data_IF_690317874608
#
_entry.id   IF_690317874608
#
_cell.length_a   1.000
_cell.length_b   1.000
_cell.length_c   1.000
_cell.angle_alpha   90.00
_cell.angle_beta   90.00
_cell.angle_gamma   90.00
#
_symmetry.space_group_name_H-M   'P 1'
#
loop_
_entity.id
_entity.type
_entity.pdbx_description
1 polymer ?
#
# COMPACT_ATOMS: atom_id res chain seq x y z
N UNK A 1 49.07 -0.32 -30.45
CA UNK A 1 49.23 -1.04 -29.02
C UNK A 1 49.55 0.09 -27.83
N UNK A 2 48.35 -0.10 -27.00
CA UNK A 2 48.11 0.22 -25.56
C UNK A 2 48.20 1.70 -25.28
N UNK A 3 46.88 2.55 -25.71
CA UNK A 3 46.10 3.68 -25.18
C UNK A 3 45.30 3.10 -24.69
N UNK A 4 44.61 3.14 -23.88
CA UNK A 4 43.54 2.82 -22.53
C UNK A 4 43.78 2.06 -21.36
N UNK A 5 44.47 2.97 -20.44
CA UNK A 5 44.89 2.34 -18.58
C UNK A 5 44.72 4.36 -18.22
N UNK A 6 43.78 5.20 -18.22
CA UNK A 6 43.50 6.29 -17.29
C UNK A 6 42.00 6.18 -16.66
N UNK A 7 41.65 4.78 -15.87
CA UNK A 7 40.28 5.22 -15.14
C UNK A 7 41.25 5.38 -13.95
N UNK A 8 41.55 6.66 -13.68
CA UNK A 8 42.12 6.89 -12.32
C UNK A 8 41.10 6.86 -11.46
N UNK A 9 41.20 6.71 -9.91
CA UNK A 9 40.68 6.99 -9.15
C UNK A 9 39.89 8.46 -8.90
N UNK A 10 38.76 8.90 -9.82
CA UNK A 10 38.30 10.06 -9.40
C UNK A 10 37.21 10.17 -8.22
N UNK A 11 37.98 10.14 -7.03
CA UNK A 11 37.14 10.36 -5.81
C UNK A 11 37.17 12.20 -6.04
N UNK A 12 36.16 12.56 -5.88
CA UNK A 12 35.67 13.84 -5.99
C UNK A 12 36.56 14.74 -4.68
N UNK A 13 37.24 15.72 -5.30
CA UNK A 13 38.13 16.38 -4.57
C UNK A 13 37.35 17.60 -2.90
N UNK A 14 37.53 16.93 -2.08
CA UNK A 14 36.81 16.58 -0.80
C UNK A 14 36.49 18.65 -0.53
N UNK A 15 35.42 19.17 -0.86
CA UNK A 15 34.34 20.45 -0.76
C UNK A 15 35.75 20.92 0.32
N UNK A 16 36.14 22.13 -0.32
CA UNK A 16 36.19 23.54 0.94
C UNK A 16 35.10 23.61 2.21
N UNK A 17 34.05 22.90 2.14
CA UNK A 17 33.60 22.82 3.48
C UNK A 17 33.36 21.16 3.78
N UNK A 18 33.78 20.86 4.89
CA UNK A 18 33.27 19.21 5.27
C UNK A 18 31.84 18.83 5.25
N UNK A 19 31.41 17.98 4.62
CA UNK A 19 30.02 17.33 4.98
C UNK A 19 29.63 17.03 5.90
N UNK A 20 28.20 18.28 6.41
CA UNK A 20 28.43 17.88 8.06
C UNK A 20 27.59 16.27 8.37
N UNK A 21 27.42 15.85 7.68
CA UNK A 21 27.05 14.30 7.69
C UNK A 21 25.42 14.19 7.57
N UNK A 22 24.81 13.19 8.90
CA UNK A 22 23.42 13.26 8.99
C UNK A 22 23.06 13.84 9.87
N UNK A 23 21.67 14.08 9.94
CA UNK A 23 21.49 15.27 11.00
C UNK A 23 20.94 13.84 12.39
N UNK A 24 20.52 14.26 13.41
CA UNK A 24 20.54 13.31 14.74
C UNK A 24 19.43 13.05 14.55
N UNK A 25 18.46 11.89 14.52
CA UNK A 25 17.71 10.65 13.82
C UNK A 25 16.28 11.41 15.31
N UNK A 26 15.28 12.11 14.55
CA UNK A 26 14.43 12.79 15.81
C UNK A 26 13.54 11.22 15.87
N UNK A 27 13.53 10.80 16.94
CA UNK A 27 12.39 10.08 17.39
C UNK A 27 10.81 10.32 17.14
N UNK A 28 10.04 9.57 16.62
CA UNK A 28 8.56 9.84 17.07
C UNK A 28 8.14 9.28 18.79
N UNK A 29 6.99 10.07 19.02
CA UNK A 29 6.60 10.10 20.50
C UNK A 29 6.05 8.34 20.21
N UNK A 30 5.43 7.54 18.96
CA UNK A 30 5.39 6.39 18.86
C UNK A 30 6.69 5.32 19.03
N UNK A 31 7.98 6.01 18.70
CA UNK A 31 9.06 5.53 19.03
C UNK A 31 9.25 4.75 20.04
N UNK A 32 8.80 5.87 20.95
CA UNK A 32 9.36 5.83 22.85
C UNK A 32 7.84 5.25 23.68
N UNK A 33 6.80 5.69 23.03
CA UNK A 33 5.63 5.72 23.84
C UNK A 33 4.99 4.11 23.66
N UNK A 34 4.99 3.14 23.92
CA UNK A 34 4.31 1.73 23.43
C UNK A 34 2.84 1.96 23.78
N UNK A 35 2.29 2.70 24.37
CA UNK A 35 1.02 2.52 24.92
C UNK A 35 0.53 3.71 23.44
N UNK A 36 0.89 4.69 22.97
CA UNK A 36 0.81 5.29 22.23
C UNK A 36 0.92 4.45 20.65
N UNK A 37 1.99 3.73 20.58
CA UNK A 37 1.90 2.96 19.27
C UNK A 37 1.04 1.87 18.91
N UNK A 38 0.47 1.37 20.52
CA UNK A 38 -0.62 0.60 20.09
C UNK A 38 -2.08 1.11 19.99
N UNK A 39 -2.61 2.43 20.39
CA UNK A 39 -3.46 3.25 19.98
C UNK A 39 -4.00 3.25 18.67
N UNK A 40 -2.48 3.80 17.74
CA UNK A 40 -2.05 3.80 16.37
C UNK A 40 -2.45 2.71 15.91
N UNK A 41 -2.13 1.55 15.96
CA UNK A 41 -2.06 0.28 15.44
C UNK A 41 -3.72 0.04 15.43
N UNK A 42 -4.22 0.17 16.58
CA UNK A 42 -6.04 -0.11 16.68
C UNK A 42 -6.25 0.81 15.55
N UNK A 43 -6.18 2.33 15.73
CA UNK A 43 -6.71 3.20 14.63
C UNK A 43 -6.48 2.60 13.14
N UNK A 44 -5.55 2.55 12.89
CA UNK A 44 -5.17 1.79 11.90
C UNK A 44 -5.81 0.32 11.22
N UNK A 45 -5.67 -0.43 12.27
CA UNK A 45 -6.94 -1.82 11.92
C UNK A 45 -7.88 -1.23 11.55
N UNK A 46 -8.29 -1.03 12.80
CA UNK A 46 -9.93 -0.24 12.32
C UNK A 46 -10.67 0.31 11.03
N UNK A 47 -9.84 1.34 10.52
CA UNK A 47 -9.97 2.01 9.53
C UNK A 47 -9.85 0.65 8.06
N UNK A 48 -8.75 -0.21 7.87
CA UNK A 48 -8.60 -1.63 7.66
C UNK A 48 -10.21 -2.16 7.35
N UNK A 49 -10.61 -2.47 8.84
CA UNK A 49 -11.44 -3.08 9.14
C UNK A 49 -12.65 -2.72 8.61
N UNK A 50 -13.23 -1.34 8.48
CA UNK A 50 -14.02 -0.48 8.10
C UNK A 50 -14.05 -0.38 6.45
N UNK A 51 -12.92 -0.48 6.18
CA UNK A 51 -12.76 -0.86 4.82
C UNK A 51 -13.71 -1.80 4.17
N UNK A 52 -12.53 -3.20 4.83
CA UNK A 52 -13.49 -4.27 4.81
C UNK A 52 -14.68 -4.73 4.86
N UNK A 53 -15.82 -4.06 5.65
CA UNK A 53 -16.96 -3.88 5.70
C UNK A 53 -17.36 -3.12 4.43
N UNK A 54 -17.12 -2.25 4.06
CA UNK A 54 -17.04 -0.80 3.12
C UNK A 54 -17.26 -2.32 1.29
N UNK A 55 -16.18 -2.79 1.23
CA UNK A 55 -16.40 -3.28 -0.01
C UNK A 55 -17.47 -4.97 0.07
N UNK A 56 -17.72 -5.28 1.52
CA UNK A 56 -18.75 -6.00 1.29
C UNK A 56 -20.47 -5.38 1.42
N UNK A 57 -20.23 -4.08 2.13
CA UNK A 57 -21.49 -3.77 1.63
C UNK A 57 -21.56 -2.98 0.14
N UNK A 58 -20.79 -2.77 -0.19
CA UNK A 58 -20.73 -2.76 -2.19
C UNK A 58 -21.53 -4.09 -2.59
N UNK A 59 -21.07 -5.30 -2.32
CA UNK A 59 -21.91 -6.62 -2.40
C UNK A 59 -23.07 -6.75 -2.25
N UNK A 60 -23.60 -6.02 -1.36
CA UNK A 60 -25.26 -6.17 -0.71
C UNK A 60 -25.66 -5.61 -1.32
N UNK A 61 -25.33 -3.93 -1.82
CA UNK A 61 -25.68 -2.70 -2.51
C UNK A 61 -25.99 -3.30 -4.07
N UNK A 62 -24.87 -4.48 -4.68
CA UNK A 62 -24.79 -4.65 -5.91
C UNK A 62 -26.33 -5.42 -5.99
N UNK A 63 -26.40 -6.35 -4.60
CA UNK A 63 -27.64 -7.35 -4.79
C UNK A 63 -29.00 -6.77 -4.66
N UNK A 64 -28.69 -5.95 -4.03
CA UNK A 64 -29.98 -5.26 -3.08
C UNK A 64 -30.96 -4.17 -3.76
N UNK A 65 -29.88 -3.48 -4.81
CA UNK A 65 -30.25 -2.22 -4.99
C UNK A 65 -30.94 -2.49 -6.47
N UNK A 66 -31.83 -1.84 -7.00
CA UNK A 66 -32.47 -1.58 -8.38
C UNK A 66 -32.02 -0.59 -8.98
N UNK A 67 -31.56 -0.69 -10.35
CA UNK A 67 -31.43 -0.13 -11.10
C UNK A 67 -32.48 1.50 -11.32
N UNK A 68 -33.57 1.39 -11.07
CA UNK A 68 -35.06 1.74 -11.29
C UNK A 68 -34.42 3.06 -10.10
N UNK A 69 -34.01 2.81 -8.82
CA UNK A 69 -33.92 3.23 -7.64
C UNK A 69 -33.51 4.65 -7.64
N UNK A 70 -33.80 5.68 -7.06
CA UNK A 70 -33.63 6.85 -6.97
C UNK A 70 -33.12 7.35 -5.15
N UNK A 71 -31.85 7.92 -5.49
CA UNK A 71 -31.53 8.39 -3.96
C UNK A 71 -31.04 10.02 -4.34
N UNK A 72 -31.91 11.20 -3.61
CA UNK A 72 -31.73 12.70 -3.97
C UNK A 72 -32.03 12.91 -5.16
N UNK A 73 -33.06 12.32 -6.24
CA UNK A 73 -33.22 12.31 -7.92
C UNK A 73 -31.95 11.97 -8.37
N UNK A 74 -30.96 11.31 -8.07
CA UNK A 74 -30.01 10.63 -8.63
C UNK A 74 -29.84 8.99 -8.79
N UNK A 75 -29.09 8.46 -9.65
CA UNK A 75 -28.98 6.73 -9.38
C UNK A 75 -28.95 6.44 -7.77
N UNK A 76 -29.54 5.36 -7.18
CA UNK A 76 -29.05 5.16 -5.73
C UNK A 76 -28.22 4.00 -6.10
N UNK A 77 -27.96 3.60 -7.11
CA UNK A 77 -26.65 2.34 -7.21
C UNK A 77 -25.59 2.95 -7.43
N UNK A 78 -25.25 4.00 -8.19
CA UNK A 78 -24.45 4.85 -8.76
C UNK A 78 -24.23 5.64 -7.16
N UNK A 79 -24.57 5.66 -6.62
CA UNK A 79 -24.27 6.77 -5.45
C UNK A 79 -23.36 5.72 -4.03
N UNK A 80 -24.38 4.51 -4.19
CA UNK A 80 -23.82 3.41 -3.26
C UNK A 80 -22.65 2.60 -3.62
N UNK A 81 -22.24 2.11 -4.67
CA UNK A 81 -20.48 1.99 -5.55
C UNK A 81 -20.06 2.61 -5.39
N UNK A 82 -20.02 4.02 -4.92
CA UNK A 82 -19.36 5.41 -4.68
C UNK A 82 -18.88 5.37 -3.56
N UNK A 83 -19.59 5.30 -2.76
CA UNK A 83 -19.66 5.69 -1.50
C UNK A 83 -18.89 4.25 -0.59
N UNK A 84 -19.59 3.33 -1.66
CA UNK A 84 -18.55 1.99 -0.62
C UNK A 84 -17.18 1.65 -1.43
N UNK A 85 -17.43 1.43 -2.25
CA UNK A 85 -15.64 1.76 -3.00
C UNK A 85 -14.64 2.92 -2.97
N UNK A 86 -15.20 3.49 -3.19
CA UNK A 86 -14.53 4.83 -3.08
C UNK A 86 -13.87 4.42 -1.52
N UNK A 87 -14.80 5.02 -1.06
CA UNK A 87 -14.90 4.85 1.01
C UNK A 87 -13.74 3.87 1.39
N UNK A 88 -13.72 2.48 0.71
CA UNK A 88 -12.98 1.14 1.38
C UNK A 88 -11.66 1.74 0.67
N UNK A 89 -11.31 2.17 -0.32
CA UNK A 89 -10.12 2.25 -1.24
C UNK A 89 -9.72 3.54 -0.27
N UNK A 90 -10.39 5.06 -0.16
CA UNK A 90 -9.63 6.40 0.74
C UNK A 90 -9.23 5.66 1.84
N UNK A 91 -10.29 4.46 2.93
CA UNK A 91 -9.88 4.85 4.52
C UNK A 91 -8.13 3.31 3.84
N UNK A 92 -7.94 2.47 3.07
CA UNK A 92 -7.00 1.69 3.23
C UNK A 92 -5.54 2.89 2.77
N UNK A 93 -5.89 3.58 1.52
CA UNK A 93 -5.06 4.55 1.68
C UNK A 93 -4.51 5.41 2.61
N UNK A 94 -5.28 6.25 3.29
CA UNK A 94 -5.22 6.39 4.69
C UNK A 94 -4.58 5.84 5.93
N UNK A 95 -4.86 5.18 5.99
CA UNK A 95 -4.36 3.63 6.85
C UNK A 95 -2.90 3.39 6.57
N UNK A 96 -2.55 2.73 5.28
CA UNK A 96 -1.31 2.90 4.69
C UNK A 96 -0.17 4.01 5.44
N UNK A 97 -0.81 5.41 4.64
CA UNK A 97 0.09 6.25 5.06
C UNK A 97 0.57 6.41 6.54
N UNK A 98 -0.41 6.14 7.37
CA UNK A 98 -0.86 6.22 8.78
C UNK A 98 0.19 5.07 9.49
N UNK A 99 0.17 4.01 8.55
CA UNK A 99 1.20 3.02 9.19
C UNK A 99 2.75 3.59 8.85
N UNK A 100 2.97 4.07 7.32
CA UNK A 100 4.39 4.49 7.21
C UNK A 100 4.54 5.95 8.32
N UNK A 101 3.51 6.76 8.35
CA UNK A 101 4.10 7.36 9.14
C UNK A 101 4.01 7.57 10.51
N UNK A 102 3.82 6.54 10.63
CA UNK A 102 3.42 6.41 12.63
C UNK A 102 4.08 5.12 13.40
N UNK A 103 4.34 4.69 12.08
CA UNK A 103 5.02 2.95 12.70
C UNK A 103 6.56 2.45 11.87
N UNK A 104 6.44 2.18 11.23
CA UNK A 104 7.66 1.82 10.18
C UNK A 104 8.92 3.18 11.01
N UNK A 105 9.81 2.27 10.75
CA UNK A 105 11.82 3.16 11.46
C UNK A 105 11.17 3.93 9.82
N UNK A 106 11.99 5.44 10.82
CA UNK A 106 12.46 6.34 9.52
C UNK A 106 13.89 7.16 10.08
N UNK A 107 14.94 5.82 9.85
CA UNK A 107 16.23 6.03 10.07
C UNK A 107 16.63 6.72 8.87
N UNK A 108 17.65 7.82 8.52
CA UNK A 108 18.88 8.44 7.70
C UNK A 108 19.81 7.24 6.76
N UNK A 109 19.50 7.29 6.07
CA UNK A 109 20.48 6.79 5.39
C UNK A 109 20.70 7.39 4.31
N UNK A 110 22.58 7.31 4.02
CA UNK A 110 23.04 7.75 2.89
C UNK A 110 23.53 6.28 1.70
N UNK A 111 22.64 6.28 0.95
CA UNK A 111 22.67 5.67 -0.18
C UNK A 111 23.69 5.14 -1.23
N UNK A 112 24.99 4.98 -1.78
CA UNK A 112 25.90 5.25 -2.84
C UNK A 112 25.44 4.79 -3.68
N UNK A 113 25.44 5.83 -5.46
CA UNK A 113 24.93 5.38 -6.55
C UNK A 113 25.45 4.57 -7.11
N UNK A 114 24.45 3.11 -7.34
CA UNK A 114 24.97 1.91 -7.43
C UNK A 114 25.40 2.01 -9.55
N UNK A 115 26.35 1.35 -9.54
CA UNK A 115 26.59 1.13 -10.88
C UNK A 115 25.33 0.30 -11.59
N UNK A 116 25.07 1.32 -12.95
CA UNK A 116 23.79 0.30 -13.80
C UNK A 116 23.90 -1.00 -14.51
N UNK A 117 24.48 -1.83 -13.48
CA UNK A 117 25.46 -3.32 -14.36
C UNK A 117 24.78 -3.96 -13.29
N UNK A 118 24.00 -5.32 -12.85
CA UNK A 118 23.97 -6.07 -12.16
C UNK A 118 24.57 -7.33 -12.39
N UNK A 119 25.65 -8.20 -11.20
CA UNK A 119 26.05 -8.95 -10.72
C UNK A 119 25.30 -9.73 -9.66
N UNK A 120 26.01 -11.12 -10.00
CA UNK A 120 25.37 -12.21 -8.99
C UNK A 120 26.00 -11.51 -7.46
N UNK A 121 26.89 -10.78 -7.08
CA UNK A 121 26.03 -10.25 -5.96
C UNK A 121 25.61 -9.17 -5.36
N UNK A 122 24.61 -8.70 -6.71
CA UNK A 122 23.54 -7.69 -6.56
C UNK A 122 21.89 -8.77 -6.38
N UNK A 123 22.59 -10.05 -6.03
CA UNK A 123 20.89 -10.54 -5.98
C UNK A 123 21.40 -10.64 -4.54
N UNK A 124 22.07 -10.92 -3.21
CA UNK A 124 22.48 -10.69 -2.13
C UNK A 124 22.12 -9.33 -1.85
N UNK A 125 22.46 -8.45 -2.24
CA UNK A 125 22.00 -7.30 -1.97
C UNK A 125 20.63 -6.86 -1.90
N UNK A 126 19.95 -7.32 -3.21
CA UNK A 126 18.50 -7.21 -2.80
C UNK A 126 17.92 -7.88 -1.53
N UNK A 127 18.24 -8.75 -1.47
CA UNK A 127 17.75 -9.69 -0.23
C UNK A 127 17.87 -9.06 1.40
N UNK A 128 18.95 -8.50 1.23
CA UNK A 128 19.18 -7.58 2.54
C UNK A 128 18.54 -6.24 2.43
N UNK A 129 18.24 -5.51 1.50
CA UNK A 129 17.38 -4.96 1.51
C UNK A 129 16.10 -4.85 1.45
N UNK A 130 15.31 -5.73 0.86
CA UNK A 130 14.42 -6.93 1.01
C UNK A 130 13.70 -6.71 2.65
N UNK A 131 14.88 -7.77 3.47
CA UNK A 131 14.48 -8.01 5.15
C UNK A 131 15.09 -6.66 5.24
N UNK A 132 15.57 -6.02 5.18
CA UNK A 132 15.62 -4.48 6.53
C UNK A 132 14.31 -3.62 5.95
N UNK A 133 13.98 -3.64 5.16
CA UNK A 133 12.20 -3.04 4.43
C UNK A 133 11.66 -4.32 5.30
N UNK A 134 11.87 -4.92 5.39
CA UNK A 134 10.09 -6.01 5.95
C UNK A 134 10.29 -5.98 7.92
N UNK A 135 11.88 -5.49 8.31
CA UNK A 135 12.18 -5.68 9.77
C UNK A 135 11.60 -3.83 9.65
N UNK A 136 12.25 -2.68 8.75
CA UNK A 136 11.69 -1.92 9.61
C UNK A 136 9.69 -1.46 9.46
N UNK A 137 9.58 -2.12 8.34
CA UNK A 137 7.85 -1.71 8.36
C UNK A 137 7.16 -2.52 9.47
N UNK A 138 8.15 -3.29 10.67
CA UNK A 138 7.68 -4.18 11.73
C UNK A 138 6.54 -4.81 11.27
N UNK A 139 5.89 -4.98 10.50
CA UNK A 139 4.92 -6.25 9.90
C UNK A 139 4.42 -7.71 10.30
N UNK A 140 6.02 -7.79 10.31
CA UNK A 140 5.63 -9.11 11.68
C UNK A 140 6.00 -9.07 12.95
N UNK A 141 5.96 -7.87 13.69
CA UNK A 141 5.52 -7.66 15.56
C UNK A 141 4.22 -7.24 15.24
N UNK A 142 3.63 -6.58 14.39
CA UNK A 142 2.19 -6.13 14.44
C UNK A 142 0.84 -6.78 13.66
N UNK A 143 0.46 -8.32 14.15
CA UNK A 143 0.00 -9.23 13.33
C UNK A 143 -1.12 -7.87 13.53
N UNK A 144 -2.15 -7.07 13.57
CA UNK A 144 -3.24 -7.06 14.01
C UNK A 144 -3.31 -6.02 12.19
N UNK A 145 -2.71 -5.07 12.28
CA UNK A 145 -2.53 -4.10 11.09
C UNK A 145 -2.01 -5.20 9.70
N UNK A 146 -1.33 -6.46 9.93
CA UNK A 146 -1.15 -7.06 8.42
C UNK A 146 -2.12 -7.67 8.60
N UNK A 147 -2.74 -8.66 9.74
CA UNK A 147 -4.14 -9.26 9.39
C UNK A 147 -5.47 -8.59 9.24
N UNK A 148 -5.43 -7.33 9.38
CA UNK A 148 -6.45 -6.63 8.92
C UNK A 148 -6.42 -5.79 7.60
N UNK A 149 -5.19 -5.61 6.95
CA UNK A 149 -4.65 -5.36 5.80
C UNK A 149 -4.95 -6.43 4.69
N UNK A 150 -4.19 -7.80 5.33
CA UNK A 150 -5.05 -8.95 4.07
C UNK A 150 -6.17 -8.39 3.68
N UNK A 151 -6.87 -8.67 5.01
CA UNK A 151 -8.25 -8.74 4.58
C UNK A 151 -9.13 -7.60 4.28
N UNK A 152 -8.55 -6.60 4.41
CA UNK A 152 -9.35 -5.49 3.61
C UNK A 152 -8.91 -5.34 2.11
N UNK A 153 -7.83 -5.59 1.98
CA UNK A 153 -7.10 -5.93 0.13
C UNK A 153 -7.42 -7.06 -0.30
N UNK A 154 -7.56 -8.46 0.72
CA UNK A 154 -8.53 -9.29 0.33
C UNK A 154 -9.85 -9.11 -0.21
N UNK A 155 -10.99 -8.06 0.69
CA UNK A 155 -11.91 -8.05 0.20
C UNK A 155 -12.28 -7.11 -0.71
N UNK A 156 -11.31 -6.56 -1.38
CA UNK A 156 -11.51 -5.82 -2.57
C UNK A 156 -11.64 -6.65 -4.03
N UNK A 157 -11.17 -7.64 -4.32
CA UNK A 157 -11.38 -8.90 -4.70
C UNK A 157 -12.90 -9.01 -4.67
N UNK A 158 -13.69 -9.32 -3.60
CA UNK A 158 -14.96 -9.32 -3.85
C UNK A 158 -16.16 -8.82 -5.19
N UNK A 159 -15.99 -6.83 -5.04
CA UNK A 159 -16.32 -6.72 -6.17
C UNK A 159 -16.07 -7.42 -7.72
N UNK A 160 -14.96 -7.13 -7.44
CA UNK A 160 -14.26 -8.11 -8.72
C UNK A 160 -14.53 -9.68 -8.80
N UNK A 161 -15.12 -9.87 -8.23
CA UNK A 161 -15.87 -11.42 -8.27
C UNK A 161 -17.35 -11.40 -8.47
N UNK A 162 -17.95 -10.45 -7.70
CA UNK A 162 -19.79 -10.08 -8.20
C UNK A 162 -19.63 -9.40 -9.93
N UNK A 163 -18.79 -9.21 -9.92
CA UNK A 163 -19.50 -7.94 -11.23
C UNK A 163 -18.82 -8.84 -12.75
N UNK A 164 -18.02 -10.26 -12.40
CA UNK A 164 -17.48 -11.21 -12.99
C UNK A 164 -18.15 -12.49 -13.35
N UNK A 165 -18.71 -12.28 -12.32
CA UNK A 165 -19.76 -13.51 -12.32
C UNK A 165 -20.98 -13.34 -13.00
N UNK A 166 -21.82 -12.58 -13.22
CA UNK A 166 -22.71 -11.75 -14.05
C UNK A 166 -22.18 -12.52 -16.09
N UNK A 167 -21.20 -12.64 -15.90
CA UNK A 167 -20.47 -12.84 -17.14
C UNK A 167 -20.96 -14.33 -17.62
N UNK A 168 -20.74 -15.05 -16.38
CA UNK A 168 -21.36 -16.56 -16.61
C UNK A 168 -22.39 -17.08 -16.94
N UNK A 169 -22.89 -18.17 -17.19
CA UNK A 169 -24.04 -18.91 -17.52
C UNK A 169 -25.36 -19.18 -16.49
N UNK A 170 -25.37 -18.03 -15.62
CA UNK A 170 -26.36 -17.70 -14.53
C UNK A 170 -27.74 -17.52 -15.25
N UNK A 171 -28.98 -17.33 -14.49
CA UNK A 171 -30.03 -16.76 -14.64
C UNK A 171 -30.30 -15.34 -15.72
N UNK A 172 -29.58 -14.72 -15.08
CA UNK A 172 -29.52 -13.29 -15.58
C UNK A 172 -28.21 -13.24 -16.01
N UNK A 173 -27.55 -13.98 -16.59
CA UNK A 173 -26.37 -13.62 -17.77
C UNK A 173 -26.06 -12.35 -18.09
N UNK A 174 -25.22 -12.04 -19.14
CA UNK A 174 -24.66 -10.79 -19.91
C UNK A 174 -23.73 -11.68 -20.84
N UNK A 175 -24.33 -12.79 -21.04
CA UNK A 175 -23.31 -13.59 -22.36
C UNK A 175 -23.71 -12.84 -23.64
N UNK A 176 -24.81 -12.69 -23.69
CA UNK A 176 -25.32 -12.17 -25.34
C UNK A 176 -25.62 -10.53 -25.43
N UNK A 177 -25.21 -9.94 -26.41
CA UNK A 177 -25.04 -8.82 -26.36
C UNK A 177 -26.37 -8.16 -27.92
N UNK A 178 -26.47 -6.84 -27.72
CA UNK A 178 -27.38 -6.76 -28.05
C UNK A 178 -26.97 -6.85 -30.36
N UNK A 179 -26.01 -7.14 -30.40
CA UNK A 179 -25.39 -7.00 -32.29
C UNK A 179 -25.01 -8.53 -31.96
N UNK A 180 -26.30 -8.85 -33.23
CA UNK A 180 -25.74 -10.56 -33.68
C UNK A 180 -24.68 -10.16 -34.72
#
# INVERSE_FOLDING_TARGET
>A
MSELDTHGSNLPVAEPIADPGLPEHQYRVTDVDEAQARRTERQISLMFGIATLLAIGFCVAYVTIDFETTFLGWSAQNFAFGATLGGALLLIGIGIIQWAKKIMQDHEMVEMRHPAKSSDEDRMAVLEDLNAGIKESQIGRRPLIRNSLLGAVGALALPGVFLLRDLGPLPHGQSHTVWK
#
